data_IF_699750002006
#
_entry.id   IF_699750002006
#
_cell.length_a   1.000
_cell.length_b   1.000
_cell.length_c   1.000
_cell.angle_alpha   90.00
_cell.angle_beta   90.00
_cell.angle_gamma   90.00
#
_symmetry.space_group_name_H-M   'P 1'
#
loop_
_entity.id
_entity.type
_entity.pdbx_description
1 polymer ?
#
# COMPACT_ATOMS: atom_id res chain seq x y z
N UNK A 1 -52.95 24.88 1.45
CA UNK A 1 -52.33 23.79 2.00
C UNK A 1 -50.58 24.10 1.23
N UNK A 2 -49.97 25.16 2.43
CA UNK A 2 -48.72 24.94 2.02
C UNK A 2 -47.65 23.78 2.64
N UNK A 3 -47.34 23.24 1.12
CA UNK A 3 -46.52 21.86 1.55
C UNK A 3 -44.84 22.18 1.42
N UNK A 4 -44.48 22.25 2.92
CA UNK A 4 -43.09 22.78 3.29
C UNK A 4 -42.36 21.56 2.57
N UNK A 5 -41.23 21.50 1.68
CA UNK A 5 -40.29 20.51 1.24
C UNK A 5 -39.03 20.64 1.87
N UNK A 6 -39.25 19.57 3.32
CA UNK A 6 -37.51 19.26 3.72
C UNK A 6 -37.02 18.90 2.98
N UNK A 7 -35.60 19.58 1.86
CA UNK A 7 -34.72 19.47 1.83
C UNK A 7 -33.84 19.34 2.39
N UNK A 8 -33.86 17.79 2.78
CA UNK A 8 -32.58 17.27 4.01
C UNK A 8 -31.60 17.63 2.33
N UNK A 9 -30.46 18.48 3.37
CA UNK A 9 -29.32 18.93 2.89
C UNK A 9 -28.26 17.63 3.51
N UNK A 10 -28.19 16.07 2.73
CA UNK A 10 -27.60 15.78 3.21
C UNK A 10 -26.17 16.53 2.63
N UNK A 11 -25.20 16.80 4.20
CA UNK A 11 -23.86 17.24 3.58
C UNK A 11 -22.94 15.97 3.44
N UNK A 12 -22.72 16.03 1.70
CA UNK A 12 -21.89 15.06 1.55
C UNK A 12 -20.59 15.58 2.55
N UNK A 13 -20.22 14.74 3.72
CA UNK A 13 -19.31 14.91 4.09
C UNK A 13 -17.87 15.35 3.21
N UNK A 14 -17.17 15.67 2.53
CA UNK A 14 -16.32 15.84 1.76
C UNK A 14 -15.22 15.08 1.90
N UNK A 15 -15.25 13.73 0.80
CA UNK A 15 -14.22 12.92 0.77
C UNK A 15 -12.57 13.71 0.66
N UNK A 16 -11.86 13.86 1.50
CA UNK A 16 -10.51 14.50 1.72
C UNK A 16 -9.94 13.56 0.79
N UNK A 17 -9.63 15.07 -0.27
CA UNK A 17 -8.98 14.74 -1.46
C UNK A 17 -7.44 14.15 -1.39
N UNK A 18 -7.26 13.17 -1.71
CA UNK A 18 -6.07 12.46 -2.01
C UNK A 18 -5.06 13.86 -2.28
N UNK A 19 -3.61 13.93 -1.22
CA UNK A 19 -2.77 14.62 -1.60
C UNK A 19 -1.75 13.68 -0.72
N UNK A 20 -0.54 14.08 -1.19
CA UNK A 20 0.75 13.61 -0.85
C UNK A 20 0.79 14.01 0.68
N UNK A 21 1.54 13.42 1.23
CA UNK A 21 1.72 13.95 2.71
C UNK A 21 0.76 13.95 3.89
N UNK A 22 -0.40 14.10 3.12
CA UNK A 22 -1.83 14.45 3.71
C UNK A 22 -2.63 12.96 4.22
N UNK A 23 -2.06 12.78 5.44
CA UNK A 23 -2.48 11.25 6.05
C UNK A 23 -1.93 11.53 7.26
N UNK A 24 -2.51 10.65 8.31
CA UNK A 24 -3.17 10.53 9.88
C UNK A 24 -1.92 9.24 10.24
N UNK A 25 -1.84 8.07 9.59
CA UNK A 25 -1.16 6.72 10.11
C UNK A 25 -0.75 6.21 9.19
N UNK A 26 0.02 5.17 8.70
CA UNK A 26 0.44 3.84 8.06
C UNK A 26 -0.02 2.51 8.65
N UNK A 27 -0.82 2.49 7.99
CA UNK A 27 -1.10 0.41 7.84
C UNK A 27 0.17 0.03 6.82
N UNK A 28 0.57 -1.13 7.74
CA UNK A 28 1.55 -2.32 7.65
C UNK A 28 0.87 -3.71 7.20
N UNK A 29 0.62 -3.37 5.62
CA UNK A 29 0.20 -4.70 5.03
C UNK A 29 1.30 -5.62 4.98
N UNK A 30 0.91 -7.04 5.25
CA UNK A 30 1.43 -8.41 5.06
C UNK A 30 0.45 -9.82 4.34
N UNK A 31 1.09 -9.80 3.10
CA UNK A 31 0.57 -11.35 2.72
C UNK A 31 1.23 -12.67 2.99
N UNK A 32 -0.12 -13.51 3.56
CA UNK A 32 0.22 -14.82 3.92
C UNK A 32 0.97 -15.54 2.50
N UNK A 33 1.67 -16.06 1.98
CA UNK A 33 2.08 -16.93 0.65
C UNK A 33 1.45 -17.91 0.82
N UNK A 34 1.62 -18.90 1.67
CA UNK A 34 0.67 -19.43 1.02
C UNK A 34 -0.81 -19.96 0.91
N UNK A 35 -1.67 -19.25 1.58
CA UNK A 35 -2.96 -18.79 1.02
C UNK A 35 -2.96 -18.00 -0.10
N UNK A 36 -2.27 -17.20 -0.40
CA UNK A 36 -2.40 -16.01 -1.74
C UNK A 36 -1.61 -17.28 -2.85
N UNK A 37 -1.03 -18.40 -2.44
CA UNK A 37 -0.45 -18.96 -4.04
C UNK A 37 -1.19 -20.03 -4.15
N UNK A 38 -1.94 -20.55 -3.32
CA UNK A 38 -3.59 -21.16 -3.20
C UNK A 38 -4.81 -20.95 -3.62
N UNK A 39 -4.69 -19.52 -3.57
CA UNK A 39 -5.97 -18.92 -4.29
C UNK A 39 -5.70 -18.10 -5.41
N UNK A 40 -4.97 -17.19 -5.54
CA UNK A 40 -4.43 -16.03 -6.11
C UNK A 40 -3.45 -16.64 -7.20
N UNK A 41 -2.29 -16.94 -6.75
CA UNK A 41 -0.74 -17.33 -7.29
C UNK A 41 -0.88 -18.83 -8.23
N UNK A 42 -2.24 -19.59 -7.98
CA UNK A 42 -2.13 -20.82 -8.59
C UNK A 42 -2.05 -21.13 -10.27
N UNK A 43 -1.20 -21.15 -11.13
CA UNK A 43 -0.46 -21.45 -12.39
C UNK A 43 -0.27 -20.38 -12.77
N UNK A 44 0.39 -19.15 -12.03
CA UNK A 44 1.07 -17.75 -12.18
C UNK A 44 2.89 -18.20 -12.10
N UNK A 45 3.17 -17.60 -13.07
CA UNK A 45 4.94 -17.46 -12.89
C UNK A 45 5.21 -16.59 -11.66
N UNK A 46 4.56 -16.44 -10.40
CA UNK A 46 4.85 -15.07 -9.60
C UNK A 46 5.88 -16.17 -8.29
N UNK A 47 6.96 -15.18 -8.17
CA UNK A 47 8.47 -15.62 -7.90
C UNK A 47 7.55 -16.00 -6.17
N UNK A 48 6.60 -15.50 -5.71
CA UNK A 48 5.96 -15.57 -4.61
C UNK A 48 5.71 -17.06 -4.21
N UNK A 49 5.62 -17.62 -5.43
CA UNK A 49 4.75 -18.91 -5.39
C UNK A 49 5.63 -19.82 -5.82
N UNK A 50 6.57 -20.10 -7.37
CA UNK A 50 7.18 -20.63 -8.02
C UNK A 50 8.52 -20.65 -7.69
N UNK A 51 8.91 -20.00 -6.97
CA UNK A 51 10.47 -20.01 -6.31
C UNK A 51 10.91 -21.16 -5.55
N UNK A 52 12.46 -21.34 -5.72
CA UNK A 52 12.99 -22.28 -5.02
C UNK A 52 12.46 -22.18 -3.48
N UNK A 53 12.63 -21.16 -3.37
CA UNK A 53 12.47 -20.25 -1.75
C UNK A 53 11.26 -19.96 -1.46
N UNK A 54 10.76 -20.89 -0.32
CA UNK A 54 9.77 -20.70 0.44
C UNK A 54 8.89 -19.10 1.42
N UNK A 55 8.21 -18.50 0.66
CA UNK A 55 8.04 -17.45 1.37
C UNK A 55 7.10 -17.64 2.60
N UNK A 56 7.15 -17.02 3.42
CA UNK A 56 5.99 -16.72 4.36
C UNK A 56 5.23 -15.74 4.70
N UNK A 57 5.70 -14.60 5.34
CA UNK A 57 4.87 -13.54 5.22
C UNK A 57 5.29 -12.57 4.17
N UNK A 58 5.08 -11.87 3.32
CA UNK A 58 6.01 -11.18 2.86
C UNK A 58 5.59 -9.89 2.89
N UNK A 59 5.84 -8.40 2.13
CA UNK A 59 5.48 -7.29 2.45
C UNK A 59 4.41 -7.07 1.14
N UNK A 60 3.17 -6.59 1.63
CA UNK A 60 2.42 -6.04 0.13
C UNK A 60 2.61 -4.43 0.54
N UNK A 61 2.52 -3.84 1.40
CA UNK A 61 2.80 -2.14 1.53
C UNK A 61 2.57 -1.74 2.72
N UNK A 62 2.78 -0.40 2.65
CA UNK A 62 3.10 0.82 3.74
C UNK A 62 1.70 1.56 3.09
N UNK A 63 0.74 1.84 3.43
CA UNK A 63 -0.51 2.42 3.19
C UNK A 63 -0.76 3.65 4.26
N UNK A 64 -0.75 4.44 3.18
CA UNK A 64 -1.16 5.62 4.04
C UNK A 64 -2.63 5.95 4.39
N UNK A 65 -3.21 6.25 6.00
CA UNK A 65 -4.55 6.47 6.50
C UNK A 65 -4.93 7.69 6.68
N UNK A 66 -6.52 7.44 6.45
CA UNK A 66 -7.00 8.45 7.54
C UNK A 66 -7.52 7.86 8.67
N UNK A 67 -7.84 8.36 9.86
CA UNK A 67 -8.43 8.14 10.98
C UNK A 67 -9.66 7.56 10.52
N UNK A 68 -10.54 8.57 10.05
CA UNK A 68 -11.63 9.16 10.00
C UNK A 68 -11.74 8.57 8.35
N UNK A 69 -12.83 8.10 7.41
CA UNK A 69 -13.55 8.07 6.26
C UNK A 69 -12.41 7.46 5.07
N UNK A 70 -11.87 6.66 5.08
CA UNK A 70 -10.99 6.14 4.15
C UNK A 70 -9.43 6.16 4.43
N UNK A 71 -9.25 6.01 2.82
CA UNK A 71 -7.64 6.58 2.89
C UNK A 71 -7.48 7.19 1.46
N UNK A 72 -6.42 8.04 1.45
CA UNK A 72 -5.83 8.53 0.30
C UNK A 72 -5.11 7.48 -1.06
N UNK A 73 -5.67 7.83 -2.17
CA UNK A 73 -4.79 6.76 -3.11
C UNK A 73 -4.22 7.55 -4.24
N UNK A 74 -3.83 7.19 -5.18
CA UNK A 74 -3.15 7.40 -6.57
C UNK A 74 -2.91 9.07 -6.15
N UNK A 75 -2.38 9.61 -5.35
CA UNK A 75 -2.01 10.61 -5.47
C UNK A 75 -0.87 11.59 -6.87
N UNK A 76 -1.50 12.70 -7.03
CA UNK A 76 -0.75 13.47 -8.04
C UNK A 76 0.37 13.74 -7.35
N UNK A 77 1.78 13.37 -8.01
CA UNK A 77 3.30 14.27 -7.47
C UNK A 77 3.68 14.78 -9.08
N UNK A 78 3.95 16.11 -8.61
CA UNK A 78 4.59 16.55 -9.49
C UNK A 78 5.46 15.96 -10.86
N UNK A 79 6.09 14.65 -10.62
CA UNK A 79 6.98 13.82 -11.36
C UNK A 79 5.74 12.40 -11.58
N UNK A 80 5.87 12.27 -12.82
CA UNK A 80 5.48 10.60 -13.23
C UNK A 80 5.61 9.67 -11.58
N UNK A 81 4.95 9.29 -11.48
CA UNK A 81 5.02 8.48 -9.79
C UNK A 81 5.74 6.97 -10.39
N UNK A 82 7.14 7.24 -11.39
CA UNK A 82 8.22 5.99 -11.54
C UNK A 82 9.20 5.64 -10.62
N UNK A 83 9.00 4.41 -10.64
CA UNK A 83 10.27 3.48 -9.51
C UNK A 83 11.25 2.94 -10.50
N UNK A 84 12.61 3.18 -10.20
CA UNK A 84 13.55 3.08 -10.89
C UNK A 84 13.96 1.04 -10.57
N UNK A 85 14.57 0.66 -11.57
CA UNK A 85 15.11 -0.68 -11.76
C UNK A 85 15.70 -0.88 -10.63
N UNK A 86 16.56 -0.74 -10.16
CA UNK A 86 17.58 -0.99 -9.20
C UNK A 86 16.65 -1.14 -7.64
N UNK A 87 16.00 -0.37 -7.11
CA UNK A 87 14.95 -0.38 -6.24
C UNK A 87 13.74 -0.96 -6.28
N UNK A 88 13.59 -1.69 -7.40
CA UNK A 88 13.03 -2.84 -7.82
C UNK A 88 13.42 -3.87 -6.92
N UNK A 89 14.74 -4.16 -8.18
CA UNK A 89 15.56 -5.12 -7.79
C UNK A 89 15.63 -5.29 -6.12
N UNK A 90 16.09 -4.17 -5.22
CA UNK A 90 16.28 -4.42 -4.01
C UNK A 90 15.05 -4.53 -3.13
N UNK A 91 13.97 -4.56 -3.89
CA UNK A 91 12.47 -5.08 -2.91
C UNK A 91 12.04 -6.38 -3.26
N UNK A 92 12.51 -7.53 -4.01
CA UNK A 92 12.44 -8.25 -4.03
C UNK A 92 12.52 -9.93 -3.30
N UNK A 93 13.26 -9.45 -2.25
CA UNK A 93 13.69 -10.26 -1.06
C UNK A 93 12.20 -10.59 -0.25
N UNK A 94 11.78 -9.45 -0.30
CA UNK A 94 10.13 -9.27 0.85
C UNK A 94 9.15 -8.57 0.04
N UNK A 95 9.18 -7.81 -1.22
CA UNK A 95 7.71 -8.27 -2.07
C UNK A 95 8.40 -8.78 -3.36
N UNK A 96 8.27 -10.18 -3.65
CA UNK A 96 9.08 -10.87 -4.32
C UNK A 96 8.04 -10.61 -6.01
N UNK A 97 7.69 -9.80 -6.34
CA UNK A 97 6.74 -9.25 -7.85
C UNK A 97 7.12 -7.85 -7.52
N UNK A 98 8.14 -7.90 -9.16
CA UNK A 98 8.01 -5.99 -9.67
C UNK A 98 7.20 -5.61 -9.85
N UNK A 99 6.17 -6.33 -10.73
CA UNK A 99 4.85 -5.64 -10.81
C UNK A 99 4.00 -4.95 -9.53
N UNK A 100 3.61 -5.94 -8.18
CA UNK A 100 3.48 -5.30 -7.17
C UNK A 100 4.21 -3.81 -6.52
N UNK A 101 5.85 -4.06 -6.75
CA UNK A 101 6.60 -2.61 -5.61
C UNK A 101 5.94 -1.85 -7.06
N UNK A 102 5.62 -1.67 -8.32
CA UNK A 102 5.59 -0.78 -9.21
C UNK A 102 3.82 -0.40 -8.64
N UNK A 103 2.79 -0.82 -8.66
CA UNK A 103 1.56 -0.70 -8.23
C UNK A 103 1.58 0.02 -6.79
N UNK A 104 1.90 -0.68 -5.95
CA UNK A 104 1.61 -0.18 -4.63
C UNK A 104 2.43 0.96 -4.46
N UNK A 105 3.86 1.54 -5.13
CA UNK A 105 4.25 3.03 -4.88
C UNK A 105 3.25 3.79 -5.99
N UNK A 106 2.71 3.26 -7.01
CA UNK A 106 1.69 4.15 -7.64
C UNK A 106 0.34 4.52 -6.98
N UNK A 107 -0.30 3.66 -6.68
CA UNK A 107 -1.09 3.98 -5.34
C UNK A 107 -1.16 4.21 -4.15
N UNK A 108 -0.14 3.85 -3.22
CA UNK A 108 0.03 4.42 -1.99
C UNK A 108 1.65 5.00 -1.61
N UNK A 109 2.26 4.59 -2.17
CA UNK A 109 3.66 5.18 -1.78
C UNK A 109 3.90 7.25 -2.24
N UNK A 110 3.27 6.90 -3.77
CA UNK A 110 2.64 8.61 -4.11
C UNK A 110 2.04 9.50 -2.97
N UNK A 111 1.32 8.66 -2.11
CA UNK A 111 0.29 9.56 -0.86
C UNK A 111 1.22 9.99 0.21
N UNK A 112 2.45 9.12 0.43
CA UNK A 112 3.27 9.08 1.51
C UNK A 112 3.95 10.85 1.73
N UNK A 113 4.01 11.38 0.22
CA UNK A 113 4.76 12.86 0.16
C UNK A 113 6.02 11.79 0.26
N UNK A 114 6.68 10.75 -0.06
CA UNK A 114 8.25 10.55 -0.23
C UNK A 114 8.39 10.06 -1.84
N UNK A 115 9.88 10.23 -2.06
CA UNK A 115 9.88 9.44 -3.42
C UNK A 115 10.16 8.40 -3.49
N UNK A 116 10.29 7.27 -4.57
CA UNK A 116 10.12 5.87 -4.36
C UNK A 116 11.60 5.30 -3.09
N UNK A 117 12.63 6.20 -3.50
CA UNK A 117 13.60 5.69 -2.41
C UNK A 117 13.39 5.25 -1.17
N UNK A 118 12.81 7.08 -0.89
CA UNK A 118 12.55 7.02 0.95
C UNK A 118 10.78 6.03 1.59
N UNK A 119 10.47 5.96 0.25
CA UNK A 119 9.23 4.65 0.49
C UNK A 119 9.62 3.88 0.52
N UNK A 120 10.55 3.12 -0.11
CA UNK A 120 10.79 2.10 0.27
C UNK A 120 12.04 1.91 0.75
N UNK A 121 12.95 2.90 1.56
CA UNK A 121 13.36 2.56 2.61
C UNK A 121 12.64 2.63 4.17
N UNK A 122 11.42 3.21 4.11
CA UNK A 122 10.41 2.82 5.10
C UNK A 122 9.86 1.68 5.50
N UNK A 123 9.13 0.98 4.25
CA UNK A 123 8.44 -0.20 4.37
C UNK A 123 9.27 -1.39 4.82
N UNK A 124 10.73 -1.63 4.56
CA UNK A 124 11.61 -2.24 4.86
C UNK A 124 11.54 -2.24 6.33
N UNK A 125 11.75 -1.16 7.14
CA UNK A 125 11.93 -0.95 8.75
C UNK A 125 10.63 -1.04 9.63
N UNK A 126 9.73 -0.82 8.90
CA UNK A 126 7.87 -1.40 9.53
C UNK A 126 7.93 -2.59 9.52
N UNK A 127 8.62 -3.19 8.32
CA UNK A 127 8.22 -4.97 7.97
C UNK A 127 9.24 -5.82 9.52
N UNK A 128 10.48 -5.05 9.15
CA UNK A 128 11.33 -5.71 10.20
C UNK A 128 10.88 -5.26 11.75
N UNK A 129 10.22 -4.12 12.47
CA UNK A 129 9.94 -3.91 13.86
C UNK A 129 8.72 -4.80 13.93
N UNK A 130 7.48 -4.92 13.24
CA UNK A 130 6.48 -5.69 12.95
C UNK A 130 6.96 -7.50 12.99
N UNK A 131 7.99 -8.40 12.79
CA UNK A 131 8.67 -8.99 12.27
C UNK A 131 9.14 -9.60 13.85
N UNK A 132 9.23 -8.59 14.99
CA UNK A 132 10.07 -8.82 16.08
C UNK A 132 8.94 -9.71 17.33
N UNK A 133 9.51 -10.88 17.50
CA UNK A 133 8.41 -10.99 18.81
C UNK A 133 8.42 -10.22 19.64
N UNK A 134 6.96 -10.50 20.26
CA UNK A 134 6.90 -9.36 21.94
C UNK A 134 7.90 -9.83 22.78
N UNK A 135 8.54 -8.49 23.35
CA UNK A 135 9.45 -8.92 24.35
C UNK A 135 8.93 -9.33 25.84
N UNK A 136 8.59 -10.95 25.58
CA UNK A 136 8.05 -11.34 27.48
C UNK A 136 8.48 -10.44 28.89
#
# INVERSE_FOLDING_TARGET
SMSLAFTSNVSAQGERASSPGDFDYYLLVLSWSPTYCETQGRGTNDRQCSGARPFSFVLHGLWPQYEQNGWPEMCRTEERPWVPQNIIDGMLDIMPSPRLVIQEYRKHGACSGMDPRGYFDAAPLSFAIGRRPAKN
#
